data_IF_214110529200
#
_entry.id   IF_214110529200
#
_cell.length_a   1.000
_cell.length_b   1.000
_cell.length_c   1.000
_cell.angle_alpha   90.00
_cell.angle_beta   90.00
_cell.angle_gamma   90.00
#
_symmetry.space_group_name_H-M   'P 1'
#
loop_
_entity.id
_entity.type
_entity.pdbx_description
1 polymer ?
#
# COMPACT_ATOMS: atom_id res chain seq x y z
N UNK A 1 56.55 3.99 -28.67
CA UNK A 1 54.79 3.91 -27.39
C UNK A 1 54.76 4.13 -25.97
N UNK A 2 54.61 5.18 -25.51
CA UNK A 2 54.49 5.10 -24.15
C UNK A 2 53.70 4.82 -23.30
N UNK A 3 54.11 4.10 -22.64
CA UNK A 3 53.12 3.29 -21.59
C UNK A 3 52.36 3.72 -20.78
N UNK A 4 51.11 3.64 -21.13
CA UNK A 4 49.57 3.50 -20.28
C UNK A 4 50.06 3.70 -18.93
N UNK A 5 49.85 4.43 -18.09
CA UNK A 5 49.44 4.49 -16.37
C UNK A 5 48.19 3.38 -16.09
N UNK A 6 48.18 2.54 -16.24
CA UNK A 6 46.96 2.42 -14.95
C UNK A 6 47.12 2.03 -14.02
N UNK A 7 45.97 2.28 -12.91
CA UNK A 7 45.59 2.53 -11.81
C UNK A 7 45.07 1.52 -11.25
N UNK A 8 45.78 0.50 -10.06
CA UNK A 8 45.35 -0.53 -9.06
C UNK A 8 44.22 0.09 -8.30
N UNK A 9 42.80 -0.62 -7.98
CA UNK A 9 41.98 -0.09 -7.54
C UNK A 9 42.42 -0.86 -5.83
N UNK A 10 41.99 -0.63 -4.70
CA UNK A 10 42.35 -0.52 -3.31
C UNK A 10 42.07 -1.43 -2.54
N UNK A 11 42.85 -2.90 -2.88
CA UNK A 11 42.54 -4.27 -1.91
C UNK A 11 44.60 -5.17 -1.71
N UNK A 12 45.02 -4.22 -1.12
CA UNK A 12 46.03 -4.17 0.02
C UNK A 12 46.09 -3.46 0.86
N UNK A 13 44.40 -4.04 1.96
CA UNK A 13 44.68 -3.23 3.20
C UNK A 13 45.52 -4.07 4.19
N UNK A 14 47.06 -3.59 4.09
CA UNK A 14 47.58 -3.52 5.26
C UNK A 14 49.60 -2.97 5.21
N UNK A 15 49.37 -1.36 4.78
CA UNK A 15 50.54 -0.92 4.68
C UNK A 15 50.39 0.23 5.66
N UNK A 16 50.67 0.47 6.88
CA UNK A 16 50.89 1.62 8.05
C UNK A 16 51.98 1.65 8.44
N UNK A 17 52.76 2.61 7.26
CA UNK A 17 53.87 3.28 7.91
C UNK A 17 53.54 4.99 8.61
N UNK A 18 54.52 5.39 9.57
CA UNK A 18 53.84 6.37 10.28
C UNK A 18 54.38 7.56 9.83
N UNK A 19 54.84 7.98 8.38
CA UNK A 19 55.45 8.95 8.20
C UNK A 19 54.14 10.03 6.47
N UNK A 20 53.09 9.59 6.51
CA UNK A 20 52.30 10.23 5.50
C UNK A 20 52.30 9.32 4.48
N UNK A 21 50.99 9.86 3.76
CA UNK A 21 50.71 8.94 2.61
C UNK A 21 51.35 9.54 1.40
N UNK A 22 51.92 8.58 0.63
CA UNK A 22 52.37 8.34 -0.32
C UNK A 22 52.65 7.17 -0.54
N UNK A 23 52.52 5.83 -0.94
CA UNK A 23 52.91 4.63 -1.27
C UNK A 23 51.94 3.79 -2.46
N UNK A 24 52.01 5.17 -4.01
CA UNK A 24 51.85 4.10 -5.30
C UNK A 24 53.51 3.88 -5.40
N UNK A 25 53.93 2.58 -5.09
CA UNK A 25 54.88 2.14 -5.35
C UNK A 25 54.64 1.33 -6.67
N UNK A 26 54.80 1.69 -8.10
CA UNK A 26 54.97 1.51 -9.14
C UNK A 26 56.25 0.26 -9.21
N UNK A 27 55.19 -1.11 -9.00
CA UNK A 27 55.97 -1.94 -9.08
C UNK A 27 55.94 -2.22 -10.81
N UNK A 28 56.99 -2.22 -11.57
CA UNK A 28 56.90 -2.46 -12.88
C UNK A 28 56.32 -4.19 -13.09
N UNK A 29 55.31 -3.77 -13.72
CA UNK A 29 54.32 -5.08 -13.99
C UNK A 29 54.95 -5.79 -15.49
N UNK A 30 55.51 -7.02 -15.03
CA UNK A 30 56.40 -7.58 -16.66
C UNK A 30 55.75 -7.72 -17.69
N UNK A 31 56.28 -7.03 -19.07
CA UNK A 31 56.01 -6.93 -20.12
C UNK A 31 54.44 -7.90 -20.68
N UNK A 32 55.11 -9.14 -19.85
CA UNK A 32 54.26 -10.32 -20.62
C UNK A 32 52.81 -10.23 -19.56
N UNK A 33 52.30 -9.55 -18.48
CA UNK A 33 51.49 -9.54 -17.66
C UNK A 33 50.89 -8.53 -18.54
N UNK A 34 51.96 -7.15 -18.84
CA UNK A 34 50.84 -6.15 -19.46
C UNK A 34 50.54 -6.50 -20.95
N UNK A 35 50.85 -7.21 -21.43
CA UNK A 35 49.82 -7.71 -22.64
C UNK A 35 48.68 -8.61 -22.05
N UNK A 36 48.77 -9.41 -21.32
CA UNK A 36 48.06 -10.29 -20.45
C UNK A 36 46.48 -9.45 -20.43
N UNK A 37 47.20 -8.51 -19.21
CA UNK A 37 45.89 -7.19 -18.58
C UNK A 37 44.92 -6.19 -19.65
N UNK A 38 46.82 -6.09 -20.68
CA UNK A 38 45.64 -5.42 -21.99
C UNK A 38 44.59 -6.04 -23.04
N UNK A 39 44.80 -7.40 -23.26
CA UNK A 39 44.13 -8.01 -23.95
C UNK A 39 42.84 -8.47 -23.05
N UNK A 40 42.60 -8.77 -21.71
CA UNK A 40 41.78 -8.99 -20.74
C UNK A 40 41.03 -7.65 -20.28
N UNK A 41 41.11 -6.61 -20.36
CA UNK A 41 40.09 -5.53 -20.59
C UNK A 41 39.78 -5.11 -21.92
N UNK A 42 40.74 -5.54 -23.03
CA UNK A 42 39.87 -5.34 -24.58
C UNK A 42 38.66 -6.26 -24.27
N UNK A 43 38.54 -7.45 -24.17
CA UNK A 43 37.82 -8.60 -24.11
C UNK A 43 36.37 -8.06 -23.05
N UNK A 44 36.66 -7.82 -22.05
CA UNK A 44 36.04 -7.08 -20.83
C UNK A 44 35.40 -5.95 -21.54
N UNK A 45 36.20 -4.88 -22.49
CA UNK A 45 35.37 -3.71 -23.03
C UNK A 45 34.39 -4.09 -24.03
N UNK A 46 34.83 -4.92 -24.83
CA UNK A 46 33.20 -6.11 -26.15
C UNK A 46 32.67 -6.24 -25.42
N UNK A 47 32.69 -7.50 -24.31
CA UNK A 47 31.78 -7.83 -23.55
C UNK A 47 30.84 -6.73 -22.45
N UNK A 48 31.06 -5.58 -22.82
CA UNK A 48 30.35 -4.94 -21.61
C UNK A 48 29.54 -4.04 -22.94
N UNK A 49 30.13 -3.53 -24.21
CA UNK A 49 29.86 -2.91 -25.18
C UNK A 49 28.67 -3.51 -25.61
N UNK A 50 28.26 -5.05 -25.99
CA UNK A 50 27.62 -5.41 -26.49
C UNK A 50 26.28 -6.08 -25.36
N UNK A 51 27.10 -5.80 -24.08
CA UNK A 51 25.89 -5.80 -22.91
C UNK A 51 24.33 -4.30 -23.12
N UNK A 52 26.11 -3.22 -23.12
CA UNK A 52 25.25 -2.28 -23.44
C UNK A 52 24.32 -1.59 -24.03
N UNK A 53 24.99 -2.49 -25.48
CA UNK A 53 23.66 -2.01 -26.72
C UNK A 53 22.73 -3.31 -26.45
N UNK A 54 22.87 -4.10 -25.73
CA UNK A 54 21.27 -4.90 -25.35
C UNK A 54 20.74 -4.27 -23.72
N UNK A 55 21.05 -3.68 -23.41
CA UNK A 55 20.26 -3.24 -22.41
C UNK A 55 19.49 -1.48 -22.92
N UNK A 56 20.56 -0.95 -23.99
CA UNK A 56 20.00 0.36 -25.11
C UNK A 56 18.96 0.47 -25.64
N UNK A 57 18.66 -1.08 -26.06
CA UNK A 57 17.52 -1.30 -27.25
C UNK A 57 16.16 -1.33 -26.77
N UNK A 58 16.12 -1.23 -25.50
CA UNK A 58 14.70 -0.47 -24.75
C UNK A 58 14.79 0.46 -24.31
N UNK A 59 16.18 1.35 -23.92
CA UNK A 59 16.02 1.94 -22.79
C UNK A 59 15.41 3.16 -23.59
N UNK A 60 14.27 3.85 -23.31
CA UNK A 60 13.48 5.15 -23.93
C UNK A 60 14.52 6.02 -22.76
N UNK A 61 14.81 6.67 -23.51
CA UNK A 61 15.53 8.11 -22.55
C UNK A 61 14.60 8.75 -22.09
N UNK A 62 14.60 9.38 -20.68
CA UNK A 62 14.17 10.36 -19.85
C UNK A 62 12.64 11.18 -20.62
N UNK A 63 13.41 12.00 -21.55
CA UNK A 63 12.92 13.06 -22.50
C UNK A 63 11.69 12.63 -23.07
N UNK A 64 11.86 11.36 -24.18
CA UNK A 64 11.03 10.21 -24.57
C UNK A 64 9.82 9.82 -23.82
N UNK A 65 10.19 9.42 -22.51
CA UNK A 65 9.62 8.92 -21.67
C UNK A 65 8.38 9.92 -21.34
N UNK A 66 9.06 11.64 -20.85
CA UNK A 66 7.68 12.28 -20.61
C UNK A 66 7.34 13.30 -21.83
N UNK A 67 7.95 12.69 -22.74
CA UNK A 67 7.24 12.80 -24.02
C UNK A 67 5.79 12.19 -24.20
N UNK A 68 6.11 10.76 -24.23
CA UNK A 68 5.12 9.48 -24.30
C UNK A 68 4.07 10.25 -23.34
N UNK A 69 4.55 9.88 -21.84
CA UNK A 69 3.51 10.63 -21.34
C UNK A 69 2.61 11.60 -20.99
N UNK A 70 3.09 12.61 -21.89
CA UNK A 70 2.32 13.72 -22.33
C UNK A 70 1.45 13.46 -23.11
N UNK A 71 1.56 12.61 -24.11
CA UNK A 71 0.73 12.15 -25.21
C UNK A 71 -0.09 11.48 -24.67
N UNK A 72 0.04 10.46 -23.90
CA UNK A 72 -0.87 9.68 -23.36
C UNK A 72 -1.71 10.02 -22.25
N UNK A 73 -1.48 11.12 -21.86
CA UNK A 73 -2.60 12.03 -21.25
C UNK A 73 -3.56 13.05 -21.97
N UNK A 74 -2.71 13.40 -23.01
CA UNK A 74 -3.53 13.91 -24.42
C UNK A 74 -4.62 13.32 -24.68
N UNK A 75 -4.40 11.80 -25.04
CA UNK A 75 -5.00 10.82 -25.76
C UNK A 75 -6.28 10.36 -24.32
N UNK A 76 -5.56 10.19 -23.23
CA UNK A 76 -6.79 9.83 -22.09
C UNK A 76 -7.74 11.09 -21.54
N UNK A 77 -7.54 12.61 -21.97
CA UNK A 77 -8.75 13.58 -21.88
C UNK A 77 -9.38 13.96 -23.24
N UNK A 78 -8.67 13.40 -24.38
CA UNK A 78 -9.32 13.03 -25.30
C UNK A 78 -10.43 11.73 -25.08
N UNK A 79 -10.22 10.91 -25.34
CA UNK A 79 -10.81 9.37 -24.46
C UNK A 79 -11.98 10.08 -23.41
N UNK A 80 -11.83 10.51 -22.36
CA UNK A 80 -12.70 11.13 -21.48
C UNK A 80 -13.41 12.16 -21.44
N UNK A 81 -13.18 13.11 -22.60
CA UNK A 81 -14.36 14.21 -23.23
C UNK A 81 -15.65 13.06 -24.07
N UNK A 82 -14.80 12.54 -24.69
CA UNK A 82 -16.29 11.44 -25.91
C UNK A 82 -16.79 10.82 -24.97
N UNK A 83 -16.05 10.70 -23.95
CA UNK A 83 -17.19 9.37 -22.72
C UNK A 83 -18.29 10.34 -21.90
N UNK A 84 -17.79 11.83 -21.65
CA UNK A 84 -18.37 12.44 -20.83
C UNK A 84 -19.32 13.27 -21.73
N UNK A 85 -19.33 13.18 -23.68
CA UNK A 85 -20.27 13.44 -23.95
C UNK A 85 -21.66 12.43 -24.73
N UNK A 86 -21.28 10.95 -24.48
CA UNK A 86 -22.16 10.27 -24.76
C UNK A 86 -22.97 10.15 -23.30
N UNK A 87 -22.44 10.11 -22.23
CA UNK A 87 -23.45 9.79 -21.07
C UNK A 87 -23.69 11.46 -20.69
N UNK A 88 -23.10 12.73 -21.37
CA UNK A 88 -24.60 13.65 -21.38
C UNK A 88 -25.35 13.89 -22.16
N UNK A 89 -25.43 13.17 -23.37
CA UNK A 89 -26.54 13.12 -24.69
C UNK A 89 -27.79 11.90 -24.02
N UNK A 90 -27.00 10.87 -23.71
CA UNK A 90 -27.62 9.81 -22.52
C UNK A 90 -28.78 10.68 -21.55
N UNK A 91 -28.17 11.44 -20.51
CA UNK A 91 -29.06 12.37 -19.06
C UNK A 91 -29.80 13.26 -20.10
N UNK A 92 -29.00 13.82 -21.24
CA UNK A 92 -29.92 14.69 -21.56
C UNK A 92 -31.73 14.58 -22.19
N UNK A 93 -31.26 12.78 -23.05
CA UNK A 93 -32.44 12.03 -23.28
C UNK A 93 -33.40 11.56 -22.58
N UNK A 94 -32.86 11.19 -21.03
CA UNK A 94 -33.66 11.09 -19.66
C UNK A 94 -34.83 11.99 -19.15
N UNK A 95 -33.45 13.24 -18.84
CA UNK A 95 -34.24 14.44 -18.14
C UNK A 95 -34.28 15.75 -19.03
N UNK A 96 -34.99 15.82 -20.21
CA UNK A 96 -34.83 17.29 -20.66
C UNK A 96 -35.42 18.35 -19.92
N UNK A 97 -35.94 17.96 -18.79
CA UNK A 97 -36.26 19.25 -17.77
C UNK A 97 -35.65 19.63 -16.72
N UNK A 98 -34.53 18.65 -16.47
CA UNK A 98 -33.73 19.23 -15.56
C UNK A 98 -32.83 20.39 -15.73
N UNK A 99 -32.00 21.16 -14.42
CA UNK A 99 -31.34 22.18 -14.62
C UNK A 99 -29.92 21.66 -15.18
N UNK A 100 -29.14 22.20 -15.81
CA UNK A 100 -27.62 21.63 -16.19
C UNK A 100 -27.01 21.13 -15.62
N UNK A 101 -26.99 21.52 -14.06
CA UNK A 101 -25.91 21.78 -12.95
C UNK A 101 -26.50 20.73 -12.49
N UNK A 102 -27.57 19.94 -12.16
CA UNK A 102 -28.09 18.87 -12.08
C UNK A 102 -27.72 17.56 -13.11
N UNK A 103 -28.21 17.68 -14.18
CA UNK A 103 -27.40 16.90 -15.15
C UNK A 103 -26.05 16.42 -15.07
N UNK A 104 -25.24 17.89 -15.29
CA UNK A 104 -23.77 17.89 -14.86
C UNK A 104 -23.33 17.00 -13.63
N UNK A 105 -24.21 17.47 -12.62
CA UNK A 105 -23.86 16.28 -10.83
C UNK A 105 -23.67 14.94 -11.60
N UNK A 106 -24.89 14.33 -12.40
CA UNK A 106 -25.25 13.11 -12.70
C UNK A 106 -24.58 12.33 -13.19
N UNK A 107 -23.87 13.48 -14.40
CA UNK A 107 -22.60 12.59 -15.74
C UNK A 107 -21.06 12.72 -14.84
N UNK A 108 -21.23 13.96 -13.63
CA UNK A 108 -19.99 13.41 -13.00
C UNK A 108 -19.87 12.18 -12.12
N UNK A 109 -21.30 11.81 -11.57
CA UNK A 109 -21.54 10.48 -10.28
C UNK A 109 -21.19 9.25 -11.26
N UNK A 110 -21.76 9.38 -12.41
CA UNK A 110 -21.64 7.99 -13.36
C UNK A 110 -20.67 8.00 -14.12
N UNK A 111 -19.78 8.74 -14.77
CA UNK A 111 -18.57 9.10 -14.80
C UNK A 111 -17.64 8.29 -13.67
N UNK A 112 -17.75 8.93 -12.20
CA UNK A 112 -16.96 8.23 -10.94
C UNK A 112 -17.03 6.84 -10.96
N UNK A 113 -18.38 6.62 -10.39
CA UNK A 113 -19.20 5.08 -10.47
C UNK A 113 -18.60 4.15 -11.37
N UNK A 114 -18.39 4.23 -12.60
CA UNK A 114 -17.62 3.32 -13.59
C UNK A 114 -16.47 3.50 -13.46
N UNK A 115 -15.48 3.92 -13.22
CA UNK A 115 -14.06 4.39 -12.81
C UNK A 115 -14.17 3.14 -11.67
N UNK A 116 -15.14 3.43 -10.79
CA UNK A 116 -14.80 2.69 -9.50
C UNK A 116 -15.10 1.21 -9.53
N UNK A 117 -15.68 0.98 -10.08
CA UNK A 117 -16.72 -0.27 -10.72
C UNK A 117 -15.69 -1.12 -11.57
N UNK A 118 -14.20 -0.28 -12.08
CA UNK A 118 -13.42 -0.86 -13.04
C UNK A 118 -12.18 -0.87 -12.19
N UNK A 119 -12.29 0.11 -11.68
CA UNK A 119 -10.87 -0.29 -10.28
C UNK A 119 -11.06 -0.84 -8.76
N UNK A 120 -12.36 -1.47 -8.46
CA UNK A 120 -12.16 -2.70 -7.47
C UNK A 120 -11.15 -3.57 -8.30
N UNK A 121 -10.12 -3.42 -8.62
CA UNK A 121 -9.25 -4.79 -8.40
C UNK A 121 -9.69 -5.49 -6.93
N UNK A 122 -9.62 -6.87 -6.93
CA UNK A 122 -9.68 -7.58 -6.30
C UNK A 122 -8.92 -7.24 -4.54
N UNK A 123 -9.91 -7.11 -3.86
CA UNK A 123 -9.19 -7.05 -2.29
C UNK A 123 -8.10 -7.99 -2.41
N UNK A 124 -7.08 -7.87 -2.79
CA UNK A 124 -5.40 -8.44 -2.42
C UNK A 124 -5.56 -8.04 -0.97
N UNK A 125 -6.58 -8.68 -0.09
CA UNK A 125 -6.39 -8.84 1.21
C UNK A 125 -4.77 -9.65 1.87
N UNK A 126 -4.63 -10.23 1.00
CA UNK A 126 -2.97 -10.88 0.86
C UNK A 126 -2.02 -10.10 1.08
N UNK A 127 -2.38 -8.50 0.00
CA UNK A 127 -0.85 -7.89 0.13
C UNK A 127 -0.79 -6.49 0.94
N UNK A 128 -1.74 -6.18 2.02
CA UNK A 128 -1.75 -5.73 2.90
C UNK A 128 -1.46 -6.54 4.25
N UNK A 129 -0.39 -6.21 4.52
CA UNK A 129 0.12 -6.52 6.06
C UNK A 129 -0.65 -6.12 7.29
N UNK A 130 -1.87 -5.77 6.97
CA UNK A 130 -2.96 -5.37 8.10
C UNK A 130 -3.22 -6.76 8.90
N UNK A 131 -3.00 -7.16 9.94
CA UNK A 131 -3.41 -8.39 10.65
C UNK A 131 -5.32 -8.15 10.59
N UNK A 132 -6.12 -9.20 10.32
CA UNK A 132 -7.60 -9.11 10.18
C UNK A 132 -7.93 -9.28 11.76
N UNK A 133 -7.61 -7.91 12.50
CA UNK A 133 -8.01 -7.83 14.12
C UNK A 133 -9.05 -8.74 14.43
N UNK A 134 -10.18 -8.80 13.49
CA UNK A 134 -11.61 -9.55 13.99
C UNK A 134 -11.24 -11.18 13.90
N UNK A 135 -10.30 -11.63 13.15
CA UNK A 135 -9.80 -12.85 13.48
C UNK A 135 -8.99 -13.51 14.96
N UNK A 136 -8.24 -12.26 15.03
CA UNK A 136 -7.35 -12.69 16.30
C UNK A 136 -8.32 -12.44 17.96
N UNK A 137 -9.04 -11.32 17.75
CA UNK A 137 -9.36 -10.43 19.13
C UNK A 137 -11.34 -11.45 19.08
N UNK A 138 -11.39 -12.32 20.12
CA UNK A 138 -12.37 -13.08 20.40
C UNK A 138 -12.95 -12.22 21.25
N UNK A 139 -14.40 -11.20 21.15
CA UNK A 139 -15.08 -10.41 21.77
C UNK A 139 -15.58 -11.13 22.80
N UNK A 140 -14.87 -10.72 24.08
CA UNK A 140 -15.15 -11.51 25.42
C UNK A 140 -16.54 -10.75 26.08
N UNK A 141 -17.21 -10.28 25.39
CA UNK A 141 -18.61 -9.43 25.88
C UNK A 141 -19.64 -10.59 27.21
N UNK A 142 -19.32 -10.42 28.14
CA UNK A 142 -20.49 -10.83 28.71
C UNK A 142 -21.45 -10.57 29.63
N UNK A 143 -23.12 -11.33 29.44
CA UNK A 143 -23.81 -10.76 29.76
C UNK A 143 -24.42 -10.82 31.18
N UNK A 144 -24.50 -9.65 32.07
CA UNK A 144 -24.75 -10.36 33.82
C UNK A 144 -26.12 -9.72 33.70
N UNK A 145 -26.53 -10.78 34.40
CA UNK A 145 -28.35 -10.31 35.05
C UNK A 145 -28.41 -9.60 36.47
N UNK A 146 -28.87 -8.94 36.86
CA UNK A 146 -28.91 -8.32 38.29
C UNK A 146 -30.60 -8.50 38.19
N UNK A 147 -30.77 -7.97 39.28
CA UNK A 147 -32.21 -7.20 40.20
C UNK A 147 -31.83 -6.19 40.58
N UNK A 148 -32.29 -5.47 39.91
CA UNK A 148 -32.20 -3.92 40.68
C UNK A 148 -33.05 -3.23 42.06
N UNK A 149 -34.06 -4.38 42.28
CA UNK A 149 -34.84 -4.21 43.37
C UNK A 149 -34.61 -4.92 44.63
N UNK A 150 -35.80 -4.82 45.78
CA UNK A 150 -35.53 -5.67 46.90
C UNK A 150 -36.29 -6.98 46.97
N UNK A 151 -35.81 -8.07 47.39
CA UNK A 151 -36.39 -9.01 47.68
C UNK A 151 -37.39 -9.13 49.03
N UNK A 152 -38.84 -8.64 49.12
CA UNK A 152 -39.70 -8.20 50.12
C UNK A 152 -41.02 -9.21 50.19
N UNK A 153 -42.04 -8.91 51.22
CA UNK A 153 -43.39 -9.22 51.05
C UNK A 153 -44.34 -8.55 50.08
N UNK A 154 -44.51 -8.86 48.59
CA UNK A 154 -45.64 -7.89 48.04
C UNK A 154 -46.56 -7.57 49.17
N UNK A 155 -46.99 -6.62 49.19
CA UNK A 155 -48.32 -5.41 49.09
C UNK A 155 -49.71 -6.15 48.30
N UNK A 156 -49.13 -7.14 47.96
CA UNK A 156 -50.68 -7.36 47.36
C UNK A 156 -51.17 -9.09 47.04
N UNK A 157 -49.76 -9.34 47.08
CA UNK A 157 -49.97 -10.91 47.36
C UNK A 157 -49.28 -11.49 48.55
N UNK A 158 -49.61 -12.22 49.46
CA UNK A 158 -49.07 -12.45 51.07
C UNK A 158 -47.83 -13.55 50.89
N UNK A 159 -46.98 -13.46 49.67
CA UNK A 159 -46.33 -13.59 49.32
C UNK A 159 -44.81 -13.17 49.35
N UNK A 160 -43.29 -13.33 49.39
CA UNK A 160 -41.95 -13.01 48.81
C UNK A 160 -41.81 -12.56 47.79
N UNK A 161 -41.43 -11.53 47.16
CA UNK A 161 -41.41 -11.34 45.50
C UNK A 161 -40.02 -10.45 45.27
N UNK A 162 -39.54 -10.54 44.24
CA UNK A 162 -39.03 -8.91 43.70
C UNK A 162 -39.22 -7.91 43.94
N UNK A 163 -38.87 -6.92 43.96
CA UNK A 163 -39.56 -5.66 43.92
C UNK A 163 -39.39 -5.02 42.40
N UNK A 164 -38.24 -5.53 41.52
CA UNK A 164 -38.29 -4.97 40.51
C UNK A 164 -39.10 -5.68 39.17
N UNK A 165 -38.96 -7.28 39.27
CA UNK A 165 -39.94 -7.63 38.12
C UNK A 165 -41.23 -8.72 38.53
N UNK A 166 -41.08 -8.66 40.43
CA UNK A 166 -42.32 -9.47 40.62
C UNK A 166 -42.56 -10.72 40.90
N UNK A 167 -41.50 -11.57 40.67
CA UNK A 167 -40.70 -12.72 40.53
C UNK A 167 -40.91 -13.52 42.10
N UNK A 168 -41.58 -14.22 42.14
CA UNK A 168 -41.60 -15.40 43.08
C UNK A 168 -40.27 -16.39 43.41
N UNK A 169 -40.00 -16.25 42.81
CA UNK A 169 -38.63 -17.07 42.94
C UNK A 169 -37.10 -16.09 43.32
N UNK A 170 -36.28 -16.55 44.34
CA UNK A 170 -35.58 -15.84 45.18
C UNK A 170 -34.45 -15.91 44.59
N UNK A 171 -34.38 -17.44 43.53
CA UNK A 171 -32.91 -17.46 42.87
C UNK A 171 -33.23 -17.13 41.74
N UNK A 172 -34.53 -16.85 40.71
CA UNK A 172 -35.00 -16.16 39.47
C UNK A 172 -33.55 -15.33 38.96
N UNK A 173 -33.43 -15.27 37.59
CA UNK A 173 -32.42 -14.79 36.82
C UNK A 173 -33.17 -13.17 36.94
N UNK A 174 -31.85 -12.27 37.46
CA UNK A 174 -31.97 -10.97 37.25
C UNK A 174 -32.61 -10.10 35.81
N UNK A 175 -33.78 -9.61 36.25
CA UNK A 175 -34.39 -9.11 35.34
C UNK A 175 -33.60 -7.78 34.38
N UNK A 176 -33.02 -7.18 35.32
CA UNK A 176 -31.93 -6.53 34.28
C UNK A 176 -30.70 -7.11 33.35
N UNK A 177 -30.24 -6.80 32.33
CA UNK A 177 -29.14 -6.96 31.70
C UNK A 177 -28.20 -5.80 31.76
N UNK A 178 -26.91 -6.42 32.10
CA UNK A 178 -25.86 -5.29 31.78
C UNK A 178 -24.40 -6.28 30.95
N UNK A 179 -24.39 -5.76 29.67
CA UNK A 179 -23.60 -5.81 28.85
C UNK A 179 -22.05 -5.46 29.05
N UNK A 180 -20.95 -6.45 29.68
CA UNK A 180 -19.89 -5.89 30.34
C UNK A 180 -18.46 -6.47 29.19
N UNK A 181 -18.13 -5.38 28.82
CA UNK A 181 -16.75 -5.59 28.11
C UNK A 181 -15.46 -5.67 28.24
N UNK A 182 -14.91 -6.85 28.99
CA UNK A 182 -13.31 -6.75 29.69
C UNK A 182 -12.63 -5.82 28.94
N UNK A 183 -13.11 -5.60 27.57
CA UNK A 183 -11.79 -5.18 26.54
C UNK A 183 -11.99 -3.84 26.79
N UNK A 184 -12.99 -3.03 26.87
CA UNK A 184 -13.27 -1.93 26.68
C UNK A 184 -12.65 -0.61 27.05
N UNK A 185 -11.50 -0.76 28.18
CA UNK A 185 -10.71 0.22 29.22
C UNK A 185 -9.11 -0.83 28.88
N UNK A 186 -8.94 -1.74 28.17
CA UNK A 186 -7.38 -1.93 28.29
C UNK A 186 -6.74 -1.89 26.79
N UNK A 187 -6.35 -0.37 27.15
CA UNK A 187 -5.57 0.27 26.06
C UNK A 187 -3.85 -0.52 26.00
#
# INVERSE_FOLDING_TARGET
IKPSKVYDGTDTRNNYDTRGWNVSNQVPIPLHDQKRIAEETAMRMTKTKEFNEKVLTNYKTPFERAKEHSENLKLTRTMEQDWKSTIKSEIDSQMPKASEEKKQAIVMKTMYEERFKHQEHEDQHELTFKPNLSKTLVSRRKRVYHHTGKWEKSKFEDCEVWSCCMSYDKDSEGCNVRIIDPDKYNI
#
